data_IF_976550204574
#
_entry.id   IF_976550204574
#
_cell.length_a   1.000
_cell.length_b   1.000
_cell.length_c   1.000
_cell.angle_alpha   90.00
_cell.angle_beta   90.00
_cell.angle_gamma   90.00
#
_symmetry.space_group_name_H-M   'P 1'
#
loop_
_entity.id
_entity.type
_entity.pdbx_description
1 polymer ?
#
# COMPACT_ATOMS: atom_id res chain seq x y z
N UNK A 1 -0.02 27.04 -3.42
CA UNK A 1 0.17 28.11 -2.59
C UNK A 1 -0.12 27.55 -1.96
N UNK A 2 -1.51 26.93 -0.92
CA UNK A 2 -1.34 26.18 0.46
C UNK A 2 -0.66 25.24 0.41
N UNK A 3 -0.33 24.79 -0.55
CA UNK A 3 0.61 23.06 -0.04
C UNK A 3 1.87 23.67 0.23
N UNK A 4 2.20 24.69 -0.22
CA UNK A 4 3.68 25.21 0.23
C UNK A 4 3.95 26.06 0.96
N UNK A 5 2.97 26.80 1.74
CA UNK A 5 3.22 27.37 2.49
C UNK A 5 3.73 28.97 2.46
N UNK A 6 3.18 29.27 0.78
CA UNK A 6 3.06 30.84 0.62
C UNK A 6 2.07 31.53 0.03
N UNK A 7 1.74 32.46 -0.13
CA UNK A 7 1.30 33.60 -0.52
C UNK A 7 0.68 33.54 -2.01
N UNK A 8 -0.73 33.63 -2.27
CA UNK A 8 -0.76 33.19 -3.74
C UNK A 8 0.03 33.94 -4.99
N UNK A 9 0.08 35.40 -4.51
CA UNK A 9 0.97 36.33 -5.12
C UNK A 9 2.26 36.22 -5.22
N UNK A 10 2.94 35.58 -4.27
CA UNK A 10 4.09 35.00 -4.13
C UNK A 10 4.60 34.17 -5.13
N UNK A 11 3.71 32.90 -5.60
CA UNK A 11 3.45 32.24 -7.11
C UNK A 11 3.73 32.56 -7.66
N UNK A 12 2.40 33.42 -8.02
CA UNK A 12 2.55 34.11 -9.55
C UNK A 12 3.54 35.58 -9.57
N UNK A 13 4.33 35.57 -8.89
CA UNK A 13 5.19 37.10 -9.08
C UNK A 13 6.06 36.08 -9.41
N UNK A 14 6.49 34.64 -9.02
CA UNK A 14 7.59 33.54 -9.36
C UNK A 14 7.30 33.30 -10.54
N UNK A 15 6.13 32.43 -10.95
CA UNK A 15 5.94 32.16 -12.63
C UNK A 15 6.15 33.37 -13.43
N UNK A 16 5.89 34.40 -13.36
CA UNK A 16 5.98 35.71 -13.93
C UNK A 16 6.86 36.05 -14.44
N UNK A 17 8.46 35.70 -13.49
CA UNK A 17 9.70 36.05 -14.02
C UNK A 17 10.28 34.98 -14.52
N UNK A 18 10.05 33.67 -14.28
CA UNK A 18 10.20 32.62 -15.16
C UNK A 18 9.85 32.52 -16.33
N UNK A 19 8.58 33.42 -16.80
CA UNK A 19 7.84 32.85 -18.06
C UNK A 19 8.67 34.34 -18.81
N UNK A 20 8.97 35.31 -18.18
CA UNK A 20 9.81 36.51 -18.96
C UNK A 20 10.98 36.26 -18.78
N UNK A 21 11.63 35.60 -18.20
CA UNK A 21 13.08 34.88 -18.38
C UNK A 21 13.17 33.88 -19.53
N UNK A 22 12.23 33.11 -19.97
CA UNK A 22 12.32 32.34 -20.82
C UNK A 22 11.01 32.98 -22.25
N UNK A 23 10.66 34.04 -22.35
CA UNK A 23 10.38 34.82 -23.50
C UNK A 23 8.61 34.19 -23.79
N UNK A 24 8.42 33.49 -22.80
CA UNK A 24 7.18 32.10 -23.12
C UNK A 24 6.38 32.14 -22.11
N UNK A 25 5.18 32.07 -22.35
CA UNK A 25 3.72 32.04 -21.53
C UNK A 25 3.76 30.19 -21.25
N UNK A 26 3.31 30.12 -19.88
CA UNK A 26 3.67 28.94 -19.69
C UNK A 26 1.83 28.80 -18.94
N UNK A 27 1.58 29.74 -17.96
CA UNK A 27 0.10 29.06 -17.65
C UNK A 27 -0.70 30.66 -18.45
N UNK A 28 -1.90 30.33 -18.26
CA UNK A 28 -2.97 31.38 -18.60
C UNK A 28 -4.22 30.78 -17.24
N UNK A 29 -4.96 32.15 -17.22
CA UNK A 29 -5.98 32.23 -16.20
C UNK A 29 -7.36 31.59 -17.05
N UNK A 30 -8.09 30.84 -16.77
CA UNK A 30 -9.54 30.81 -17.23
C UNK A 30 -10.21 30.66 -16.27
N UNK A 31 -11.95 30.80 -16.77
CA UNK A 31 -12.96 30.99 -15.90
C UNK A 31 -12.93 29.71 -14.44
N UNK A 32 -12.33 28.39 -15.20
CA UNK A 32 -12.14 27.23 -13.92
C UNK A 32 -11.01 27.15 -13.71
N UNK A 33 -10.12 28.25 -13.58
CA UNK A 33 -8.33 28.60 -12.77
C UNK A 33 -7.41 28.85 -13.82
N UNK A 34 -6.21 28.27 -12.73
CA UNK A 34 -5.02 27.80 -14.00
C UNK A 34 -5.02 27.11 -14.47
N UNK A 35 -4.52 27.30 -16.02
CA UNK A 35 -4.45 25.97 -17.03
C UNK A 35 -3.05 25.99 -17.78
N UNK A 36 -2.31 25.37 -18.02
CA UNK A 36 -1.15 25.14 -18.74
C UNK A 36 -1.44 25.71 -20.47
N UNK A 37 -0.30 26.42 -21.36
CA UNK A 37 -0.52 26.86 -22.60
C UNK A 37 0.06 25.50 -23.11
N UNK A 38 0.01 25.55 -24.26
CA UNK A 38 0.54 24.17 -25.19
C UNK A 38 2.40 24.70 -24.99
N UNK A 39 3.24 25.70 -24.38
CA UNK A 39 4.42 25.98 -24.20
C UNK A 39 4.42 25.05 -22.43
N UNK A 40 3.62 25.38 -21.68
CA UNK A 40 3.34 24.50 -20.19
C UNK A 40 3.37 23.40 -20.47
N UNK A 41 2.35 22.65 -21.11
CA UNK A 41 2.74 21.31 -21.08
C UNK A 41 3.68 21.15 -22.34
N UNK A 42 4.86 21.05 -22.51
CA UNK A 42 5.66 21.48 -23.05
C UNK A 42 6.88 21.14 -22.50
N UNK A 43 6.97 22.33 -21.73
CA UNK A 43 8.18 22.28 -20.71
C UNK A 43 8.05 22.11 -19.47
N UNK A 44 6.34 21.33 -18.73
CA UNK A 44 6.61 21.02 -17.87
C UNK A 44 7.45 20.14 -17.08
N UNK A 45 7.11 18.79 -18.06
CA UNK A 45 7.78 17.41 -17.86
C UNK A 45 9.25 17.85 -17.69
N UNK A 46 9.78 18.73 -18.40
CA UNK A 46 11.12 19.09 -18.61
C UNK A 46 11.90 19.62 -17.51
N UNK A 47 10.96 20.56 -16.54
CA UNK A 47 11.01 21.25 -15.43
C UNK A 47 10.58 20.10 -14.21
N UNK A 48 10.12 19.45 -14.32
CA UNK A 48 10.15 17.99 -13.29
C UNK A 48 11.24 17.33 -13.20
N UNK A 49 11.87 16.89 -14.88
CA UNK A 49 12.83 16.23 -14.48
C UNK A 49 14.09 17.08 -14.50
N UNK A 50 14.61 17.97 -14.59
CA UNK A 50 15.35 18.84 -14.00
C UNK A 50 15.53 18.69 -12.37
N UNK A 51 14.04 19.16 -12.26
CA UNK A 51 14.00 19.51 -10.68
C UNK A 51 14.45 17.79 -9.72
N UNK A 52 14.22 16.94 -10.71
CA UNK A 52 14.93 15.74 -9.85
C UNK A 52 16.46 15.50 -10.10
N UNK A 53 16.86 15.41 -11.24
CA UNK A 53 18.04 15.69 -11.25
C UNK A 53 18.91 16.53 -10.64
N UNK A 54 18.42 17.75 -9.99
CA UNK A 54 19.08 18.93 -9.01
C UNK A 54 18.71 18.15 -7.87
N UNK A 55 17.36 17.57 -7.63
CA UNK A 55 17.19 17.01 -6.42
C UNK A 55 18.36 15.47 -6.06
N UNK A 56 18.53 14.71 -7.55
CA UNK A 56 19.66 13.78 -7.27
C UNK A 56 21.16 14.28 -6.83
N UNK A 57 21.66 15.35 -7.49
CA UNK A 57 23.19 15.78 -7.03
C UNK A 57 23.03 16.66 -5.40
N UNK A 58 22.09 16.67 -4.61
CA UNK A 58 21.95 16.97 -3.94
C UNK A 58 22.20 16.27 -2.99
N UNK A 59 21.23 14.52 -3.44
CA UNK A 59 21.13 13.70 -2.41
C UNK A 59 22.70 12.19 -2.69
N UNK A 60 23.20 12.45 -3.86
CA UNK A 60 25.11 12.49 -4.08
C UNK A 60 25.69 13.12 -3.31
N UNK A 61 25.48 14.33 -2.65
CA UNK A 61 26.21 14.57 -1.42
C UNK A 61 25.88 14.26 -0.33
N UNK A 62 24.97 13.99 -0.27
CA UNK A 62 24.33 13.57 1.30
C UNK A 62 24.06 11.95 1.27
N UNK A 63 24.08 11.91 0.75
CA UNK A 63 24.60 10.17 0.85
C UNK A 63 25.94 10.01 1.42
N UNK A 64 27.13 10.49 1.26
CA UNK A 64 28.40 10.27 1.69
C UNK A 64 28.98 10.90 3.51
N UNK A 65 28.05 11.76 3.73
CA UNK A 65 27.89 12.16 5.30
C UNK A 65 26.55 12.75 5.66
N UNK A 66 25.46 12.44 5.64
CA UNK A 66 24.15 12.64 6.61
C UNK A 66 24.09 11.37 6.66
N UNK A 67 23.76 11.48 8.75
CA UNK A 67 23.97 10.43 9.30
C UNK A 67 21.88 10.70 9.09
N UNK A 68 21.24 10.16 8.94
CA UNK A 68 19.86 9.92 8.33
C UNK A 68 19.31 10.41 10.05
N UNK A 69 18.63 11.28 10.38
CA UNK A 69 17.99 11.89 11.86
C UNK A 69 16.66 12.08 12.03
N UNK A 70 15.33 11.91 12.61
CA UNK A 70 14.86 12.01 12.91
C UNK A 70 13.56 11.27 13.13
N UNK A 71 12.17 11.94 13.22
CA UNK A 71 11.17 11.08 13.88
C UNK A 71 10.05 11.14 12.24
N UNK A 72 9.78 9.82 12.44
CA UNK A 72 8.56 9.23 11.52
C UNK A 72 7.21 8.24 12.54
N UNK A 73 6.14 9.19 11.71
CA UNK A 73 5.13 8.64 12.20
C UNK A 73 4.68 7.55 11.35
N UNK A 74 4.35 6.94 11.19
CA UNK A 74 3.99 5.35 9.94
C UNK A 74 2.99 5.12 10.46
N UNK A 75 1.69 4.96 9.64
CA UNK A 75 0.39 3.63 10.03
C UNK A 75 0.70 2.58 8.94
N UNK A 76 0.73 1.95 9.48
CA UNK A 76 0.62 0.22 9.34
C UNK A 76 -0.38 -1.20 9.53
N UNK A 77 -0.96 -1.99 8.66
CA UNK A 77 -1.63 -2.80 9.02
C UNK A 77 -1.15 -3.90 10.13
N UNK A 78 -1.96 -4.15 10.96
CA UNK A 78 -2.08 -5.01 11.91
C UNK A 78 -0.74 -6.47 11.25
N UNK A 79 -1.21 -6.99 10.89
CA UNK A 79 -1.14 -8.00 10.46
C UNK A 79 0.20 -8.47 10.00
N UNK A 80 0.10 -8.03 8.67
CA UNK A 80 1.50 -7.58 7.73
C UNK A 80 2.92 -7.42 8.59
N UNK A 81 2.23 -6.52 9.75
CA UNK A 81 3.65 -5.30 10.64
C UNK A 81 4.33 -6.26 11.52
N UNK A 82 3.61 -6.64 12.11
CA UNK A 82 3.76 -8.06 13.36
C UNK A 82 4.16 -8.93 12.47
N UNK A 83 4.24 -9.50 11.44
CA UNK A 83 4.50 -10.64 11.01
C UNK A 83 5.52 -10.75 10.21
N UNK A 84 5.99 -9.08 9.23
CA UNK A 84 6.95 -9.42 8.55
C UNK A 84 7.80 -7.92 8.63
N UNK A 85 6.83 -6.34 8.74
CA UNK A 85 7.61 -5.65 8.41
C UNK A 85 8.50 -4.84 9.79
N UNK A 86 7.67 -5.82 11.07
CA UNK A 86 8.37 -5.36 12.82
C UNK A 86 9.44 -5.50 12.47
N UNK A 87 10.39 -6.36 11.90
CA UNK A 87 11.75 -6.96 11.93
C UNK A 87 12.11 -5.94 11.00
N UNK A 88 11.76 -5.30 9.80
CA UNK A 88 12.25 -4.42 9.30
C UNK A 88 12.10 -3.43 9.84
N UNK A 89 11.32 -2.66 10.26
CA UNK A 89 11.35 -1.46 10.84
C UNK A 89 12.82 -1.76 12.21
N UNK A 90 13.17 -2.67 12.39
CA UNK A 90 13.79 -3.14 13.75
C UNK A 90 15.25 -2.51 12.84
N UNK A 91 15.08 -3.50 12.07
CA UNK A 91 17.12 -3.48 11.39
C UNK A 91 16.67 -2.29 10.69
N UNK A 92 16.23 -1.82 9.82
CA UNK A 92 16.39 -0.21 9.72
C UNK A 92 16.66 0.74 10.50
N UNK A 93 15.57 0.66 11.85
CA UNK A 93 16.60 1.72 12.54
C UNK A 93 18.13 0.80 13.54
N UNK A 94 18.44 -0.19 13.69
CA UNK A 94 19.62 -0.82 14.00
C UNK A 94 20.48 0.36 12.98
N UNK A 95 20.46 0.38 11.60
CA UNK A 95 21.13 0.67 10.22
C UNK A 95 21.29 2.33 10.64
N UNK A 96 20.05 2.75 10.79
CA UNK A 96 19.98 4.54 11.47
C UNK A 96 19.57 4.90 12.16
N UNK A 97 21.09 4.74 13.73
CA UNK A 97 20.57 4.96 14.66
C UNK A 97 20.15 6.39 15.40
N UNK A 98 20.21 7.59 14.73
CA UNK A 98 19.62 9.07 14.35
C UNK A 98 17.87 8.92 14.27
N UNK A 99 17.52 7.92 13.86
CA UNK A 99 15.85 7.89 13.29
C UNK A 99 15.02 7.18 14.61
N UNK A 100 13.79 7.70 15.32
CA UNK A 100 13.15 7.20 15.77
C UNK A 100 11.90 7.17 14.86
N UNK A 101 10.79 5.42 15.32
CA UNK A 101 9.39 5.31 14.67
C UNK A 101 8.41 5.52 15.88
N UNK A 102 7.49 5.74 15.16
CA UNK A 102 5.90 5.91 15.92
C UNK A 102 5.28 5.25 14.48
N UNK A 103 5.28 3.78 15.34
CA UNK A 103 4.61 2.74 14.18
C UNK A 103 3.21 2.60 14.76
N UNK A 104 1.66 3.10 13.97
CA UNK A 104 0.43 2.97 14.46
C UNK A 104 0.04 2.32 13.30
N UNK A 105 -0.66 0.75 14.24
CA UNK A 105 -1.21 -0.41 13.95
C UNK A 105 -2.84 0.51 14.03
N UNK A 106 -3.23 0.30 12.66
CA UNK A 106 -4.73 0.39 11.65
C UNK A 106 -4.88 -0.14 10.83
N UNK A 107 -6.50 -1.42 10.72
CA UNK A 107 -6.41 -1.91 9.78
C UNK A 107 -7.28 -1.48 8.60
N UNK A 108 -8.16 -0.36 8.92
CA UNK A 108 -8.61 0.61 7.73
C UNK A 108 -8.07 1.20 6.64
N UNK A 109 -8.38 1.50 6.18
CA UNK A 109 -7.90 2.85 5.01
C UNK A 109 -7.50 4.64 5.62
N UNK A 110 -6.55 4.83 5.49
CA UNK A 110 -6.26 6.26 6.43
C UNK A 110 -5.55 7.10 5.21
N UNK A 111 -5.89 8.29 5.17
CA UNK A 111 -5.13 9.13 4.60
C UNK A 111 -4.16 9.85 5.48
N UNK A 112 -3.06 9.68 4.85
CA UNK A 112 -1.95 10.08 5.76
C UNK A 112 -1.94 11.45 6.15
N UNK A 113 -2.07 12.09 4.69
CA UNK A 113 -2.17 13.88 4.69
C UNK A 113 -2.95 14.41 6.36
N UNK A 114 -3.93 13.90 5.89
CA UNK A 114 -5.34 14.16 6.92
C UNK A 114 -4.95 13.94 8.27
N UNK A 115 -4.35 12.52 8.57
CA UNK A 115 -4.04 12.08 9.92
C UNK A 115 -3.19 12.13 10.47
N UNK A 116 -2.39 12.72 9.89
CA UNK A 116 -0.79 13.37 10.13
C UNK A 116 0.44 12.27 10.25
N UNK A 117 0.48 11.31 9.71
CA UNK A 117 1.26 10.39 8.99
C UNK A 117 2.32 10.63 8.36
N UNK A 118 3.46 10.50 8.13
CA UNK A 118 4.40 10.91 7.29
C UNK A 118 4.19 9.95 6.02
N UNK A 119 3.81 8.81 6.25
CA UNK A 119 3.58 7.93 5.23
C UNK A 119 2.63 6.44 5.76
N UNK A 120 1.33 6.20 4.96
CA UNK A 120 0.47 4.78 5.31
C UNK A 120 1.02 3.30 4.91
N UNK A 121 1.32 2.44 5.03
CA UNK A 121 1.28 1.49 4.55
C UNK A 121 -0.35 0.47 4.47
N UNK A 122 -0.42 0.20 3.40
CA UNK A 122 -1.53 -0.74 3.19
C UNK A 122 -2.09 -1.32 2.04
N UNK A 123 -2.92 -2.36 1.79
CA UNK A 123 -2.94 -3.22 0.66
C UNK A 123 -4.29 -2.81 -0.04
N UNK A 124 -5.35 -2.39 0.18
CA UNK A 124 -6.42 -1.87 -0.06
C UNK A 124 -5.92 -0.90 -1.51
N UNK A 125 -7.51 -1.00 -2.09
CA UNK A 125 -6.88 -0.54 -3.44
C UNK A 125 -8.11 1.03 -3.65
N UNK A 126 -7.20 1.88 -2.83
CA UNK A 126 -7.61 3.02 -2.65
C UNK A 126 -6.44 4.10 -2.72
N UNK A 127 -6.81 5.36 -2.85
CA UNK A 127 -5.44 6.35 -3.39
C UNK A 127 -6.83 7.36 -3.05
N UNK A 128 -5.47 8.97 -2.50
CA UNK A 128 -5.85 9.77 -2.34
C UNK A 128 -5.28 10.91 -3.05
N UNK A 129 -6.09 12.59 -3.05
CA UNK A 129 -5.43 13.24 -3.32
C UNK A 129 -4.28 13.68 -2.93
N UNK A 130 -2.85 14.10 -3.35
CA UNK A 130 -1.73 14.70 -2.92
C UNK A 130 -1.02 13.78 -2.39
N UNK A 131 -1.32 12.59 -2.63
CA UNK A 131 -0.71 11.12 -2.22
C UNK A 131 -0.42 10.09 -3.01
N UNK A 132 1.20 9.66 -2.77
CA UNK A 132 1.73 8.92 -3.78
C UNK A 132 2.01 7.37 -3.62
N UNK A 133 1.20 6.94 -5.34
CA UNK A 133 1.13 5.37 -3.91
C UNK A 133 2.29 4.41 -4.49
N UNK A 134 3.22 4.48 -3.71
CA UNK A 134 4.83 3.55 -4.23
C UNK A 134 4.64 2.25 -3.83
N UNK A 135 4.14 1.42 -4.65
CA UNK A 135 4.13 -0.30 -4.73
C UNK A 135 5.34 -0.69 -4.38
N UNK A 136 5.45 -1.82 -2.91
CA UNK A 136 6.39 -2.28 -2.49
C UNK A 136 6.37 -3.56 -2.34
N UNK A 137 5.53 -4.93 -2.72
CA UNK A 137 4.91 -5.86 -2.90
C UNK A 137 4.10 -6.61 -3.44
N UNK A 138 3.78 -7.40 -4.21
CA UNK A 138 2.07 -8.12 -4.34
C UNK A 138 2.13 -8.72 -2.66
N UNK A 139 0.99 -8.66 -2.69
CA UNK A 139 -0.11 -8.80 -1.43
C UNK A 139 -0.90 -10.19 -1.92
N UNK A 140 -0.50 -11.35 -2.20
CA UNK A 140 -0.83 -12.83 -2.91
C UNK A 140 -2.07 -13.36 -1.38
N UNK A 141 -3.04 -13.46 -1.53
CA UNK A 141 -3.92 -14.47 -1.12
C UNK A 141 -4.87 -15.81 -1.53
N UNK A 142 -5.21 -16.46 -0.93
CA UNK A 142 -5.79 -17.86 -0.90
C UNK A 142 -6.66 -18.21 0.50
N UNK A 143 -7.73 -18.80 -1.09
CA UNK A 143 -9.09 -18.91 -0.14
C UNK A 143 -8.89 -20.74 0.61
N UNK A 144 -8.91 -20.75 1.70
CA UNK A 144 -8.65 -22.17 2.28
C UNK A 144 -9.63 -22.47 4.04
N UNK A 145 -9.45 -23.62 3.87
CA UNK A 145 -10.18 -24.65 5.29
C UNK A 145 -9.77 -25.00 5.79
N UNK A 146 -9.75 -25.61 6.83
CA UNK A 146 -9.37 -26.80 7.65
C UNK A 146 -10.03 -28.24 6.98
N UNK A 147 -9.54 -29.44 6.60
CA UNK A 147 -9.88 -30.78 6.35
C UNK A 147 -10.84 -31.02 7.18
N UNK A 148 -10.81 -31.09 8.45
CA UNK A 148 -12.33 -31.33 9.28
C UNK A 148 -13.55 -30.11 8.94
N UNK A 149 -13.41 -29.24 8.44
CA UNK A 149 -14.46 -28.21 8.48
C UNK A 149 -15.22 -28.83 7.30
N UNK A 150 -14.49 -29.67 6.09
CA UNK A 150 -15.21 -30.72 5.46
C UNK A 150 -15.86 -32.04 5.49
N UNK A 151 -15.63 -32.13 6.81
CA UNK A 151 -15.95 -33.72 6.98
C UNK A 151 -17.97 -33.32 6.92
N UNK A 152 -17.94 -34.43 6.41
CA UNK A 152 -19.65 -34.91 5.56
C UNK A 152 -20.43 -33.58 4.75
N UNK A 153 -19.23 -32.54 4.63
CA UNK A 153 -19.68 -31.37 2.92
C UNK A 153 -18.37 -31.85 1.81
N UNK A 154 -18.94 -31.31 0.79
CA UNK A 154 -18.34 -31.37 -0.35
C UNK A 154 -17.43 -30.13 0.04
N UNK A 155 -16.25 -30.44 -1.19
CA UNK A 155 -15.07 -28.74 -1.55
C UNK A 155 -15.66 -27.88 -2.39
N UNK A 156 -16.02 -26.55 -1.66
CA UNK A 156 -16.58 -25.94 -3.23
C UNK A 156 -15.60 -26.31 -4.40
N UNK A 157 -16.55 -26.03 -5.75
CA UNK A 157 -16.05 -26.19 -6.56
C UNK A 157 -15.78 -25.03 -7.16
N UNK A 158 -16.59 -23.86 -7.36
CA UNK A 158 -17.32 -22.50 -7.89
C UNK A 158 -17.49 -21.70 -6.80
N UNK A 159 -16.87 -20.43 -6.95
CA UNK A 159 -17.39 -19.64 -6.07
C UNK A 159 -19.12 -19.33 -5.15
N UNK A 160 -19.87 -19.43 -6.39
CA UNK A 160 -20.85 -19.09 -6.26
C UNK A 160 -21.51 -20.27 -4.94
N UNK A 161 -21.28 -21.31 -4.45
CA UNK A 161 -21.55 -21.89 -4.09
C UNK A 161 -20.91 -22.19 -2.24
N UNK A 162 -20.08 -20.76 -2.31
CA UNK A 162 -19.82 -20.32 -0.69
C UNK A 162 -21.18 -19.74 -0.36
N UNK A 163 -22.28 -19.83 -0.87
CA UNK A 163 -23.44 -18.80 -0.28
C UNK A 163 -24.00 -20.15 0.70
N UNK A 164 -23.40 -21.35 0.80
CA UNK A 164 -23.81 -22.49 1.29
C UNK A 164 -22.99 -23.02 2.22
N UNK A 165 -21.58 -22.25 2.56
CA UNK A 165 -20.82 -22.40 3.96
C UNK A 165 -20.81 -21.30 4.89
N UNK A 166 -20.16 -21.50 5.93
CA UNK A 166 -19.92 -20.49 6.69
C UNK A 166 -18.38 -19.82 6.37
N UNK A 167 -18.77 -18.46 6.28
CA UNK A 167 -16.85 -17.68 5.89
C UNK A 167 -16.77 -17.24 6.92
N UNK A 168 -15.28 -16.42 7.27
CA UNK A 168 -14.16 -16.28 7.97
C UNK A 168 -13.83 -14.76 7.50
N UNK A 169 -14.57 -13.85 7.56
CA UNK A 169 -14.13 -12.08 7.06
C UNK A 169 -13.22 -11.40 7.38
N UNK A 170 -12.69 -10.76 6.47
CA UNK A 170 -11.67 -9.24 6.93
C UNK A 170 -12.34 -8.28 6.86
N UNK A 171 -11.85 -6.92 7.11
CA UNK A 171 -12.12 -5.43 6.47
C UNK A 171 -11.83 -5.40 4.61
N UNK A 172 -10.93 -6.73 4.23
CA UNK A 172 -10.66 -6.51 2.82
C UNK A 172 -11.63 -6.95 2.46
N UNK A 173 -12.65 -8.07 2.17
CA UNK A 173 -13.61 -7.98 0.90
C UNK A 173 -15.24 -7.90 2.25
N UNK A 174 -14.83 -7.86 3.65
CA UNK A 174 -16.30 -7.92 4.38
C UNK A 174 -16.89 -9.46 3.78
N UNK A 175 -18.46 -9.16 3.36
CA UNK A 175 -19.02 -10.41 2.74
C UNK A 175 -19.30 -9.97 1.33
N UNK A 176 -18.60 -9.15 0.81
CA UNK A 176 -18.79 -9.52 -0.69
C UNK A 176 -17.23 -9.98 -1.08
N UNK A 177 -16.87 -11.45 -1.49
CA UNK A 177 -15.56 -11.97 -2.01
C UNK A 177 -15.39 -12.34 -3.67
N UNK A 178 -14.33 -11.56 -4.06
CA UNK A 178 -14.28 -11.26 -5.31
C UNK A 178 -13.18 -12.34 -5.69
N UNK A 179 -13.35 -13.24 -6.82
CA UNK A 179 -12.61 -14.10 -7.73
C UNK A 179 -12.19 -13.67 -9.14
N UNK A 180 -11.00 -14.23 -9.68
CA UNK A 180 -11.08 -13.91 -10.80
C UNK A 180 -11.45 -15.43 -12.03
N UNK A 181 -11.87 -15.64 -12.83
CA UNK A 181 -12.29 -16.20 -13.94
C UNK A 181 -12.12 -15.80 -15.33
N UNK A 182 -11.84 -17.19 -16.17
CA UNK A 182 -11.86 -16.85 -17.57
C UNK A 182 -12.84 -16.14 -17.98
N UNK A 183 -14.05 -15.55 -17.58
CA UNK A 183 -14.83 -14.68 -18.16
C UNK A 183 -14.66 -12.99 -17.18
N UNK A 184 -13.76 -13.15 -16.60
CA UNK A 184 -13.79 -12.07 -15.92
C UNK A 184 -14.03 -12.05 -14.05
N UNK A 185 -13.97 -10.71 -13.62
CA UNK A 185 -14.38 -11.09 -11.88
C UNK A 185 -15.70 -11.97 -11.95
N UNK A 186 -15.72 -12.45 -10.65
CA UNK A 186 -16.66 -12.56 -10.39
C UNK A 186 -16.50 -12.68 -8.57
N UNK A 187 -18.08 -11.56 -8.36
CA UNK A 187 -18.27 -11.73 -6.96
C UNK A 187 -19.69 -12.06 -6.60
N UNK A 188 -19.30 -12.80 -4.98
CA UNK A 188 -20.18 -13.82 -4.39
C UNK A 188 -20.22 -13.01 -2.89
N UNK A 189 -21.03 -13.05 -2.63
CA UNK A 189 -22.10 -12.46 -0.76
C UNK A 189 -21.96 -13.73 -0.38
N UNK A 190 -20.49 -13.52 1.02
CA UNK A 190 -20.90 -14.50 1.57
C UNK A 190 -21.45 -14.77 3.10
N UNK A 191 -21.67 -15.92 3.82
CA UNK A 191 -21.93 -15.51 5.32
C UNK A 191 -21.20 -15.67 5.96
N UNK A 192 -20.81 -14.61 6.57
CA UNK A 192 -20.01 -13.95 8.05
C UNK A 192 -20.35 -14.41 9.16
N UNK A 193 -19.71 -15.60 9.68
CA UNK A 193 -19.83 -16.38 10.67
C UNK A 193 -19.14 -15.73 12.06
N UNK A 194 -18.03 -15.00 11.44
CA UNK A 194 -16.75 -14.22 12.23
C UNK A 194 -16.09 -13.51 11.31
N UNK A 195 -16.15 -12.28 11.75
CA UNK A 195 -15.63 -11.00 11.03
C UNK A 195 -14.51 -10.42 12.41
N UNK A 196 -13.16 -10.30 11.54
CA UNK A 196 -11.73 -9.43 12.31
C UNK A 196 -10.99 -8.66 11.22
N UNK A 197 -10.44 -7.61 11.43
CA UNK A 197 -9.15 -7.13 10.89
C UNK A 197 -8.07 -7.86 11.28
N UNK A 198 -7.95 -8.51 11.89
CA UNK A 198 -6.38 -9.24 11.74
C UNK A 198 -6.92 -10.89 11.50
N UNK A 199 -6.41 -10.97 10.69
CA UNK A 199 -5.99 -12.13 9.85
C UNK A 199 -5.51 -13.69 10.25
N UNK A 200 -4.45 -13.04 11.95
CA UNK A 200 -4.49 -14.24 12.73
C UNK A 200 -5.41 -15.16 13.38
N UNK A 201 -6.64 -14.05 13.66
CA UNK A 201 -7.49 -14.51 14.42
C UNK A 201 -7.92 -15.44 13.72
N UNK A 202 -8.35 -15.00 12.31
CA UNK A 202 -9.38 -15.69 11.13
C UNK A 202 -8.85 -16.93 10.77
N UNK A 203 -7.17 -17.26 10.50
CA UNK A 203 -6.23 -18.36 10.85
C UNK A 203 -6.65 -19.34 11.87
N UNK A 204 -6.50 -18.74 13.00
CA UNK A 204 -7.06 -19.73 14.23
C UNK A 204 -8.15 -20.13 13.86
N UNK A 205 -9.22 -19.57 13.84
CA UNK A 205 -10.58 -19.84 13.68
C UNK A 205 -10.62 -21.01 12.15
N UNK A 206 -10.00 -20.64 11.52
CA UNK A 206 -9.97 -21.43 10.37
C UNK A 206 -9.24 -22.83 10.67
N UNK A 207 -8.47 -22.71 11.12
CA UNK A 207 -7.26 -24.29 11.60
C UNK A 207 -8.15 -25.06 12.81
N UNK A 208 -9.33 -24.41 13.51
CA UNK A 208 -10.10 -25.01 14.54
C UNK A 208 -11.48 -25.23 13.42
N UNK A 209 -12.12 -25.18 12.50
CA UNK A 209 -13.06 -25.77 11.42
C UNK A 209 -14.04 -24.92 11.62
N UNK A 210 -14.09 -23.49 11.80
CA UNK A 210 -15.33 -22.72 12.30
C UNK A 210 -15.72 -22.31 10.61
N UNK A 211 -14.85 -22.41 9.32
CA UNK A 211 -15.22 -21.92 8.25
C UNK A 211 -14.60 -21.68 7.06
N UNK A 212 -14.31 -20.92 5.90
CA UNK A 212 -14.15 -21.04 4.80
C UNK A 212 -13.15 -19.85 4.79
N UNK A 213 -11.90 -19.22 4.82
CA UNK A 213 -11.53 -18.17 5.01
C UNK A 213 -10.72 -17.55 3.62
N UNK A 214 -10.01 -16.23 3.51
CA UNK A 214 -9.43 -15.69 2.64
C UNK A 214 -8.33 -15.10 3.45
N UNK A 215 -7.13 -16.36 3.66
CA UNK A 215 -5.84 -16.09 3.82
C UNK A 215 -4.60 -15.03 3.35
N UNK A 216 -4.05 -14.24 3.66
CA UNK A 216 -2.48 -13.98 3.27
C UNK A 216 -1.69 -15.07 2.76
N UNK A 217 -1.10 -15.23 2.00
CA UNK A 217 -0.16 -16.40 1.93
C UNK A 217 0.96 -16.24 2.79
N UNK A 218 1.38 -15.73 3.05
CA UNK A 218 2.54 -15.77 4.23
C UNK A 218 1.78 -16.64 5.78
N UNK A 219 0.65 -16.30 5.70
CA UNK A 219 0.15 -17.10 7.00
C UNK A 219 -0.75 -18.02 6.39
N UNK A 220 -0.50 -18.57 5.47
CA UNK A 220 -1.47 -19.90 4.90
C UNK A 220 -0.55 -21.03 4.30
N UNK A 221 0.94 -20.90 4.00
CA UNK A 221 1.41 -22.02 3.31
C UNK A 221 2.16 -22.67 4.19
N UNK A 222 2.42 -22.13 5.58
CA UNK A 222 3.43 -22.85 6.71
C UNK A 222 1.97 -23.95 6.88
N UNK A 223 0.50 -23.96 7.49
CA UNK A 223 -0.15 -24.36 8.04
C UNK A 223 -0.72 -25.25 6.52
N UNK A 224 -0.95 -25.07 5.10
CA UNK A 224 -1.32 -25.51 4.00
C UNK A 224 -0.13 -26.47 4.27
N UNK A 225 1.09 -26.50 3.96
CA UNK A 225 2.25 -27.31 4.13
C UNK A 225 2.39 -28.51 4.69
N UNK A 226 1.58 -27.83 5.83
CA UNK A 226 1.43 -29.10 6.89
C UNK A 226 0.19 -30.18 6.65
N UNK A 227 -0.74 -29.56 5.69
CA UNK A 227 -1.97 -30.23 5.49
C UNK A 227 -2.99 -29.96 7.01
N UNK A 228 -2.87 -28.52 7.60
CA UNK A 228 -3.62 -28.43 8.63
C UNK A 228 -4.81 -27.55 7.78
N UNK A 229 -4.20 -27.09 6.73
CA UNK A 229 -5.11 -26.01 6.19
C UNK A 229 -5.35 -26.51 4.36
N UNK A 230 -6.28 -26.41 3.56
CA UNK A 230 -6.25 -26.92 2.00
C UNK A 230 -6.59 -25.92 1.78
N UNK A 231 -6.06 -25.57 0.38
CA UNK A 231 -6.15 -24.26 -0.50
C UNK A 231 -7.84 -24.77 -1.20
N UNK A 232 -8.77 -23.79 -1.32
CA UNK A 232 -9.90 -24.38 -1.80
C UNK A 232 -9.95 -23.14 -3.02
N UNK A 233 -10.66 -23.91 -4.43
CA UNK A 233 -11.11 -23.03 -5.64
C UNK A 233 -9.44 -22.35 -6.32
N UNK A 234 -9.42 -23.53 -6.53
CA UNK A 234 -8.17 -23.24 -7.23
C UNK A 234 -8.00 -22.80 -8.74
N UNK A 235 -9.23 -22.75 -9.09
CA UNK A 235 -9.25 -22.17 -10.95
C UNK A 235 -9.75 -21.12 -10.22
N UNK A 236 -10.49 -20.56 -9.48
CA UNK A 236 -11.14 -18.93 -8.86
C UNK A 236 -10.15 -18.33 -7.83
N UNK A 237 -8.88 -17.88 -8.23
CA UNK A 237 -8.00 -17.07 -7.28
C UNK A 237 -8.54 -15.88 -7.29
N UNK A 238 -7.83 -15.14 -5.94
CA UNK A 238 -8.43 -13.75 -5.40
C UNK A 238 -7.32 -12.99 -6.24
N UNK A 239 -8.34 -11.75 -6.66
CA UNK A 239 -7.02 -11.04 -7.28
C UNK A 239 -5.98 -10.70 -6.21
N UNK A 240 -4.84 -10.35 -7.06
CA UNK A 240 -3.81 -9.93 -6.49
C UNK A 240 -4.02 -8.65 -5.99
N UNK A 241 -3.53 -8.19 -4.96
CA UNK A 241 -3.62 -6.57 -4.53
C UNK A 241 -1.98 -6.67 -4.59
N UNK A 242 -1.63 -4.89 -3.80
CA UNK A 242 -0.15 -4.71 -3.65
C UNK A 242 -0.31 -4.01 -2.17
N UNK A 243 0.66 -4.55 -1.28
CA UNK A 243 0.96 -3.63 -0.55
C UNK A 243 1.51 -2.34 -0.89
N UNK A 244 1.41 -1.20 -0.48
CA UNK A 244 1.85 -0.13 -1.18
C UNK A 244 1.70 1.03 0.31
N UNK A 245 3.13 2.10 -0.35
CA UNK A 245 3.11 3.14 0.86
C UNK A 245 2.48 4.49 0.26
N UNK A 246 1.45 4.69 0.86
CA UNK A 246 1.05 5.74 0.48
C UNK A 246 1.25 7.12 1.12
N UNK A 247 2.35 7.95 0.46
CA UNK A 247 3.09 9.08 0.82
C UNK A 247 2.93 10.32 0.30
N UNK A 248 2.42 11.18 1.36
CA UNK A 248 1.87 12.66 0.95
C UNK A 248 3.07 13.37 0.12
N UNK A 249 3.01 13.80 -0.90
CA UNK A 249 3.20 14.36 -1.81
C UNK A 249 4.95 15.52 -1.50
N UNK A 250 4.28 16.24 -0.71
CA UNK A 250 5.41 17.17 0.07
C UNK A 250 6.57 16.28 0.91
N UNK A 251 5.86 15.26 1.40
CA UNK A 251 6.70 14.46 2.57
C UNK A 251 7.98 13.46 1.74
N UNK A 252 7.64 13.56 0.42
CA UNK A 252 8.70 12.19 -0.95
C UNK A 252 10.18 13.16 -0.58
N UNK A 253 9.64 14.60 -0.44
CA UNK A 253 10.82 15.07 -0.45
C UNK A 253 12.14 15.18 0.91
N UNK A 254 11.33 14.39 1.90
CA UNK A 254 11.82 13.96 3.29
C UNK A 254 12.83 13.20 2.97
N UNK A 255 14.38 12.84 2.95
CA UNK A 255 15.53 11.63 2.82
C UNK A 255 14.51 10.62 3.72
N UNK A 256 14.69 11.03 4.71
CA UNK A 256 14.41 9.50 5.58
C UNK A 256 13.04 8.86 5.20
N UNK A 257 12.41 9.35 4.79
CA UNK A 257 10.62 8.55 3.92
C UNK A 257 10.94 7.53 2.93
N UNK A 258 11.99 8.94 2.11
CA UNK A 258 12.22 7.63 0.93
C UNK A 258 12.92 6.73 0.95
N UNK A 259 13.99 6.95 1.97
CA UNK A 259 15.22 5.72 2.22
C UNK A 259 13.95 4.63 3.05
N UNK A 260 13.36 4.93 3.95
CA UNK A 260 12.52 4.02 4.40
C UNK A 260 11.73 3.18 3.82
N UNK A 261 10.75 3.48 2.46
CA UNK A 261 10.09 3.40 1.72
C UNK A 261 10.87 2.53 0.33
N UNK A 262 12.17 2.82 0.49
CA UNK A 262 13.08 2.66 -0.44
C UNK A 262 13.55 0.85 0.14
N UNK A 263 14.19 1.20 1.14
CA UNK A 263 14.20 -0.01 2.25
C UNK A 263 13.36 -1.11 2.10
N UNK A 264 11.87 -1.04 2.54
CA UNK A 264 11.15 -1.89 2.95
C UNK A 264 10.83 -2.70 1.72
N UNK A 265 10.59 -1.65 0.14
CA UNK A 265 10.52 -2.44 -0.99
C UNK A 265 11.33 -3.54 -1.05
N UNK A 266 12.80 -2.97 -0.85
CA UNK A 266 13.45 -3.81 -1.89
C UNK A 266 14.03 -5.33 -0.47
N UNK A 267 13.77 -5.36 0.50
CA UNK A 267 13.93 -6.29 1.42
C UNK A 267 12.79 -7.08 1.29
N UNK A 268 11.06 -6.67 1.08
CA UNK A 268 9.94 -7.39 1.24
C UNK A 268 10.10 -8.24 -0.74
N UNK A 269 10.29 -7.65 -1.80
CA UNK A 269 10.84 -7.89 -3.06
C UNK A 269 11.76 -9.23 -3.26
N UNK A 270 12.65 -8.89 -2.22
CA UNK A 270 13.63 -10.15 -2.08
C UNK A 270 13.07 -11.55 -1.49
N UNK A 271 12.28 -11.51 -0.37
CA UNK A 271 11.56 -12.39 0.10
C UNK A 271 10.72 -13.06 -0.56
N UNK A 272 9.90 -12.53 -1.70
CA UNK A 272 9.20 -12.98 -2.45
C UNK A 272 9.61 -13.97 -3.44
N UNK A 273 10.91 -14.21 -3.49
CA UNK A 273 11.43 -14.77 -4.98
C UNK A 273 12.32 -16.35 -4.39
N UNK A 274 12.06 -16.49 -3.10
CA UNK A 274 12.84 -17.52 -2.71
C UNK A 274 11.79 -18.54 -1.73
N UNK A 275 10.66 -18.76 -1.81
CA UNK A 275 9.62 -19.24 -1.68
C UNK A 275 8.56 -20.33 -2.91
#
# INVERSE_FOLDING_TARGET
ARELGVAPSVITKRITQLEKSMGVQLVVRSTRGLALTAAGDRYLPRFVRLLAEFEELFEARDAEQLKLEGHLRIKSPTTITTEALGVLFAEFMVDHPGISLEVVLVDRSVNPLEEGFDFALGALPVSYPNVIDVPICPYELVTCCAPKYLVGKSAPQHPNELVDYECLTTVLFRTTWVFESSRGALSVEVHSRLHSSDSRILREAALRGLGIVILPRFLADEPISKGLLIPLLKDFPVPVFWLKALVPRMKMSRPVVRELVAYLKTRMQGTSQGS
#
